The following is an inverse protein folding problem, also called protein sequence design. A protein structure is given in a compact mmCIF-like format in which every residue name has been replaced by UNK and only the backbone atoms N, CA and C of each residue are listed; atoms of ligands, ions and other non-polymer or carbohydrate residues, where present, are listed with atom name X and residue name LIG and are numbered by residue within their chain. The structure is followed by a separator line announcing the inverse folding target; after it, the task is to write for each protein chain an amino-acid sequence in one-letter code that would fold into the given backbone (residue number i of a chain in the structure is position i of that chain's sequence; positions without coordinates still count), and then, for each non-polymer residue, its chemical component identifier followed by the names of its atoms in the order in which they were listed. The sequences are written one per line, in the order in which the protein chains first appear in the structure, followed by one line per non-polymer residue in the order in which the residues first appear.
data_IF_442796928485
#
_entry.id   IF_442796928485
#
_cell.length_a   1.000
_cell.length_b   1.000
_cell.length_c   1.000
_cell.angle_alpha   90.00
_cell.angle_beta   90.00
_cell.angle_gamma   90.00
#
_symmetry.space_group_name_H-M   'P 1'
#
loop_
_entity.id
_entity.type
_entity.pdbx_description
1 polymer ?
#
# COMPACT_ATOMS: atom_id res chain seq x y z
N UNK A 1 14.87 9.48 12.94
CA UNK A 1 16.06 9.20 12.62
C UNK A 1 17.16 9.07 14.12
N UNK A 2 17.09 7.64 14.54
CA UNK A 2 17.65 8.01 16.01
C UNK A 2 19.18 8.85 15.52
N UNK A 3 19.14 9.74 16.64
CA UNK A 3 20.40 9.90 16.32
C UNK A 3 21.68 9.45 17.37
N UNK A 4 23.09 8.84 16.28
CA UNK A 4 24.01 8.21 16.46
C UNK A 4 24.44 9.20 17.50
N UNK A 5 24.36 8.10 18.89
CA UNK A 5 24.75 8.78 19.73
C UNK A 5 26.50 8.90 19.83
N UNK A 6 27.05 9.92 20.45
CA UNK A 6 28.89 9.90 20.44
C UNK A 6 29.53 8.85 20.82
N UNK A 7 29.28 8.42 21.95
CA UNK A 7 29.69 6.94 22.71
C UNK A 7 29.35 6.24 21.81
N UNK A 8 28.46 5.34 20.99
CA UNK A 8 28.12 4.37 20.34
C UNK A 8 29.08 4.94 19.08
N UNK A 9 29.81 5.89 18.11
CA UNK A 9 30.57 6.67 17.52
C UNK A 9 31.61 5.96 17.64
N UNK A 10 32.03 6.68 18.73
CA UNK A 10 33.67 6.36 19.51
C UNK A 10 33.65 4.48 19.74
N UNK A 11 32.70 3.96 19.63
CA UNK A 11 33.36 2.32 20.25
C UNK A 11 33.26 1.97 18.93
N UNK A 12 32.61 1.90 18.14
CA UNK A 12 32.40 1.77 16.39
C UNK A 12 33.60 2.07 16.19
N UNK A 13 34.35 3.04 15.87
CA UNK A 13 35.64 3.53 15.72
C UNK A 13 37.01 3.16 16.27
N UNK A 14 36.56 2.85 17.52
CA UNK A 14 38.24 2.13 18.72
C UNK A 14 37.78 0.67 18.03
N UNK A 15 36.60 0.26 17.67
CA UNK A 15 36.34 -1.45 17.70
C UNK A 15 36.93 -1.65 16.15
N UNK A 16 36.48 -1.10 15.34
CA UNK A 16 37.38 -1.27 13.87
C UNK A 16 39.08 -0.87 13.36
N UNK A 17 39.02 0.30 14.57
CA UNK A 17 40.72 0.58 14.59
C UNK A 17 41.29 -0.82 15.14
N UNK A 18 41.06 -0.98 15.97
CA UNK A 18 41.09 -2.42 17.15
C UNK A 18 41.15 -3.57 16.28
N UNK A 19 40.09 -4.32 15.52
CA UNK A 19 40.05 -5.43 14.81
C UNK A 19 41.07 -5.10 13.44
N UNK A 20 41.47 -3.72 13.40
CA UNK A 20 41.98 -3.82 11.54
C UNK A 20 43.64 -3.85 12.23
N UNK A 21 43.91 -3.70 13.45
CA UNK A 21 45.16 -3.17 14.08
C UNK A 21 45.46 -5.08 14.20
N UNK A 22 44.51 -5.29 14.87
CA UNK A 22 44.96 -7.48 15.35
C UNK A 22 45.01 -8.18 13.83
N UNK A 23 44.34 -7.85 12.70
CA UNK A 23 44.47 -7.99 11.65
C UNK A 23 46.16 -7.88 11.04
N UNK A 24 46.13 -6.59 11.10
CA UNK A 24 47.54 -6.09 10.19
C UNK A 24 48.54 -6.56 11.06
N UNK A 25 48.75 -6.94 12.06
CA UNK A 25 49.75 -7.41 12.84
C UNK A 25 50.07 -9.00 12.75
N UNK A 26 48.53 -9.67 13.06
CA UNK A 26 48.99 -11.25 12.06
C UNK A 26 49.31 -11.22 10.54
N UNK A 27 48.99 -10.19 9.63
CA UNK A 27 49.63 -10.57 8.56
C UNK A 27 51.43 -10.07 8.62
N UNK A 28 51.24 -9.59 9.61
CA UNK A 28 52.60 -9.24 9.15
C UNK A 28 53.74 -10.00 10.23
N UNK A 29 53.00 -10.52 10.76
CA UNK A 29 53.96 -11.94 11.59
C UNK A 29 53.89 -13.28 10.55
N UNK A 30 52.62 -13.52 9.88
CA UNK A 30 52.69 -14.82 9.02
C UNK A 30 53.47 -14.48 7.51
N UNK A 31 53.02 -13.27 7.18
CA UNK A 31 53.20 -13.25 5.62
C UNK A 31 54.58 -12.46 5.44
N UNK A 32 54.82 -11.11 6.38
CA UNK A 32 55.57 -10.35 6.30
C UNK A 32 55.76 -9.41 5.37
N UNK A 33 54.27 -9.23 5.42
CA UNK A 33 53.50 -8.10 4.16
C UNK A 33 53.23 -7.09 5.54
N UNK A 34 53.61 -5.71 5.04
CA UNK A 34 53.14 -3.90 5.56
C UNK A 34 51.84 -3.68 5.03
N UNK A 35 50.95 -3.98 5.91
CA UNK A 35 49.68 -3.39 5.17
C UNK A 35 49.15 -1.41 6.21
N UNK A 36 48.66 -1.17 5.42
CA UNK A 36 48.04 0.21 5.36
C UNK A 36 46.87 0.17 6.32
N UNK A 37 47.40 -0.39 7.81
CA UNK A 37 46.04 -0.30 8.59
C UNK A 37 44.79 1.02 9.16
N UNK A 38 45.77 2.10 8.83
CA UNK A 38 44.83 3.64 9.07
C UNK A 38 43.75 3.45 8.26
N UNK A 39 44.47 3.27 6.97
CA UNK A 39 43.59 3.38 5.66
C UNK A 39 41.89 2.63 6.00
N UNK A 40 42.79 1.04 6.13
CA UNK A 40 41.59 0.04 6.18
C UNK A 40 40.67 0.21 7.44
N UNK A 41 41.10 0.67 8.06
CA UNK A 41 40.20 1.07 9.57
C UNK A 41 39.08 2.57 9.09
N UNK A 42 39.69 3.29 8.47
CA UNK A 42 38.79 4.59 7.95
C UNK A 42 37.74 3.80 7.01
N UNK A 43 38.39 2.59 5.75
CA UNK A 43 37.20 1.98 5.09
C UNK A 43 36.03 1.46 5.96
N UNK A 44 36.60 0.65 7.02
CA UNK A 44 36.48 -0.42 7.32
C UNK A 44 34.76 0.54 7.98
N UNK A 45 35.53 1.34 8.89
CA UNK A 45 34.21 2.84 9.76
C UNK A 45 33.29 3.41 8.84
N UNK A 46 33.60 3.71 7.80
CA UNK A 46 32.57 4.15 7.00
C UNK A 46 31.68 3.12 6.21
N UNK A 47 32.21 2.14 5.76
CA UNK A 47 31.31 1.24 5.54
C UNK A 47 30.17 0.71 6.80
N UNK A 48 30.59 0.48 7.73
CA UNK A 48 30.10 0.35 9.42
C UNK A 48 28.73 0.96 9.42
N UNK A 49 29.23 2.56 8.95
CA UNK A 49 28.43 3.50 9.51
C UNK A 49 27.51 3.74 8.15
N UNK A 50 27.58 3.84 7.13
CA UNK A 50 27.34 3.51 5.98
C UNK A 50 25.98 2.47 5.80
N UNK A 51 26.42 0.89 6.24
CA UNK A 51 25.43 0.38 6.64
C UNK A 51 24.36 -0.07 7.61
N UNK A 52 24.59 0.94 8.76
CA UNK A 52 24.10 1.46 9.66
C UNK A 52 22.73 2.32 9.53
N UNK A 53 23.22 3.35 8.92
CA UNK A 53 22.52 4.65 8.48
C UNK A 53 21.66 4.00 7.47
N UNK A 54 21.92 3.16 6.33
CA UNK A 54 21.10 2.03 5.39
C UNK A 54 19.86 1.60 6.04
N UNK A 55 20.05 0.85 6.79
CA UNK A 55 19.25 0.12 8.14
C UNK A 55 18.07 1.09 8.74
N UNK A 56 18.62 2.08 9.17
CA UNK A 56 17.26 3.16 9.55
C UNK A 56 17.00 3.47 8.55
N UNK A 57 17.41 4.03 7.57
CA UNK A 57 17.03 4.84 6.30
C UNK A 57 15.72 3.41 5.91
N UNK A 58 15.99 2.29 5.65
CA UNK A 58 15.39 1.24 5.13
C UNK A 58 14.03 0.83 5.90
N UNK A 59 14.08 0.85 7.44
CA UNK A 59 13.29 0.81 8.30
C UNK A 59 12.02 2.28 8.33
N UNK A 60 12.74 3.19 8.16
CA UNK A 60 11.93 4.53 8.13
C UNK A 60 11.01 4.59 6.06
N UNK A 61 11.50 3.68 5.75
CA UNK A 61 11.15 3.88 4.12
C UNK A 61 9.98 2.99 3.80
N UNK A 62 10.11 1.84 4.68
CA UNK A 62 8.88 0.67 5.13
C UNK A 62 7.71 1.38 5.66
N UNK A 63 7.73 2.33 6.69
CA UNK A 63 6.49 2.97 7.44
C UNK A 63 6.33 3.67 6.44
N UNK A 64 6.66 4.76 5.53
CA UNK A 64 6.57 5.80 4.59
C UNK A 64 5.77 5.22 3.99
N UNK A 65 6.13 4.39 3.09
CA UNK A 65 5.81 3.44 2.07
C UNK A 65 4.02 2.55 2.08
N UNK A 66 3.75 2.40 3.67
CA UNK A 66 2.86 1.91 4.30
C UNK A 66 1.74 2.98 3.95
N UNK A 67 1.94 4.08 4.82
CA UNK A 67 1.34 5.22 5.27
C UNK A 67 1.15 5.63 3.75
N UNK A 68 2.21 6.14 2.75
CA UNK A 68 1.71 6.25 1.51
C UNK A 68 0.32 5.74 1.12
N UNK A 69 0.77 4.10 1.15
CA UNK A 69 -0.12 3.34 0.56
C UNK A 69 -1.63 3.62 1.41
N UNK A 70 -1.81 3.70 2.27
CA UNK A 70 -2.73 3.72 3.25
C UNK A 70 -3.54 4.78 2.63
N UNK A 71 -2.96 6.11 2.84
CA UNK A 71 -3.37 7.70 2.07
C UNK A 71 -4.28 7.59 0.74
N UNK A 72 -3.58 6.45 -0.03
CA UNK A 72 -3.82 6.44 -1.47
C UNK A 72 -4.93 5.32 -1.53
N UNK A 73 -5.08 3.97 -1.06
CA UNK A 73 -6.08 3.13 -1.10
C UNK A 73 -7.12 4.48 -0.47
N UNK A 74 -7.20 4.84 0.99
CA UNK A 74 -8.35 5.71 1.68
C UNK A 74 -9.07 6.51 0.35
N UNK A 75 -8.14 7.26 -0.20
CA UNK A 75 -8.59 7.96 -1.78
C UNK A 75 -9.31 7.98 -2.30
N UNK A 76 -8.80 6.77 -2.74
CA UNK A 76 -9.70 5.94 -3.84
C UNK A 76 -10.97 5.38 -3.73
N UNK A 77 -11.09 4.49 -2.06
CA UNK A 77 -12.20 4.51 -1.68
C UNK A 77 -12.97 5.51 -1.71
N UNK A 78 -12.24 6.97 -1.75
CA UNK A 78 -13.30 7.84 -0.76
C UNK A 78 -13.63 8.42 -2.35
N UNK A 79 -12.85 8.63 -3.36
CA UNK A 79 -13.46 8.43 -5.09
C UNK A 79 -14.54 8.01 -5.53
N UNK A 80 -14.25 6.51 -5.09
CA UNK A 80 -15.07 5.29 -5.64
C UNK A 80 -16.82 5.84 -4.96
N UNK A 81 -16.87 5.83 -3.38
CA UNK A 81 -17.92 5.95 -2.83
C UNK A 81 -18.85 7.54 -3.54
N UNK A 82 -17.91 8.42 -4.12
CA UNK A 82 -18.44 9.85 -4.33
C UNK A 82 -19.00 9.41 -5.75
N UNK A 83 -18.31 8.88 -6.19
CA UNK A 83 -18.44 8.54 -7.91
C UNK A 83 -20.05 7.66 -7.71
N UNK A 84 -19.93 6.48 -6.94
CA UNK A 84 -21.08 5.36 -6.73
C UNK A 84 -22.42 6.15 -6.07
N UNK A 85 -21.84 7.10 -5.58
CA UNK A 85 -23.42 8.23 -5.11
C UNK A 85 -23.99 9.06 -6.10
N UNK A 86 -22.96 9.40 -7.22
CA UNK A 86 -23.39 10.04 -8.35
C UNK A 86 -24.64 9.56 -9.46
N UNK A 87 -23.77 8.11 -9.25
CA UNK A 87 -24.60 6.85 -10.31
C UNK A 87 -25.82 6.90 -9.52
N UNK A 88 -25.94 6.52 -8.29
CA UNK A 88 -27.57 5.91 -7.77
C UNK A 88 -28.16 7.27 -7.88
N UNK A 89 -27.74 8.82 -7.46
CA UNK A 89 -28.81 9.61 -8.22
C UNK A 89 -28.87 9.97 -9.76
N UNK A 90 -27.99 9.41 -10.04
CA UNK A 90 -28.42 9.71 -11.91
C UNK A 90 -29.49 8.03 -12.52
N UNK A 91 -29.37 7.17 -11.75
CA UNK A 91 -30.31 6.11 -12.39
C UNK A 91 -31.57 6.37 -11.60
N UNK A 92 -31.51 6.77 -10.22
CA UNK A 92 -33.25 6.75 -10.28
C UNK A 92 -33.41 7.92 -10.48
N UNK A 93 -33.00 9.21 -11.39
CA UNK A 93 -33.26 10.26 -12.09
C UNK A 93 -34.06 9.59 -13.24
N UNK A 94 -33.12 8.49 -13.72
CA UNK A 94 -33.67 7.96 -14.87
C UNK A 94 -34.30 6.95 -14.99
N UNK A 95 -34.91 6.25 -14.00
CA UNK A 95 -35.97 5.64 -13.46
C UNK A 95 -36.99 5.80 -12.84
N UNK A 96 -37.35 6.60 -12.73
CA UNK A 96 -38.45 7.72 -12.63
C UNK A 96 -38.94 8.81 -13.28
N UNK A 97 -38.14 9.86 -14.16
CA UNK A 97 -38.38 10.19 -14.94
C UNK A 97 -38.86 10.19 -16.29
N UNK A 98 -38.41 11.05 -17.09
CA UNK A 98 -38.37 11.05 -19.09
C UNK A 98 -36.90 11.15 -19.05
N UNK A 99 -36.08 9.46 -19.30
CA UNK A 99 -34.58 10.14 -19.54
C UNK A 99 -34.40 10.20 -21.19
N UNK A 100 -33.67 11.21 -21.37
CA UNK A 100 -33.30 11.70 -22.31
C UNK A 100 -31.91 10.73 -22.74
N UNK A 101 -31.19 10.76 -24.19
CA UNK A 101 -30.10 10.08 -24.35
C UNK A 101 -28.90 10.59 -23.65
N UNK A 102 -28.96 11.44 -23.36
CA UNK A 102 -27.80 12.19 -22.63
C UNK A 102 -27.40 11.97 -20.79
N UNK A 103 -28.75 11.85 -20.60
CA UNK A 103 -28.89 11.36 -19.27
C UNK A 103 -28.45 9.82 -19.14
N UNK A 104 -28.93 9.24 -20.35
CA UNK A 104 -28.44 7.53 -20.12
C UNK A 104 -27.04 7.27 -20.12
N UNK A 105 -26.13 8.42 -21.47
CA UNK A 105 -25.06 8.64 -21.62
C UNK A 105 -24.01 8.63 -20.48
N UNK A 106 -24.33 9.72 -19.77
CA UNK A 106 -24.25 10.31 -18.36
C UNK A 106 -24.29 9.22 -17.43
N UNK A 107 -24.79 8.29 -17.36
CA UNK A 107 -25.25 7.21 -16.14
C UNK A 107 -23.83 6.01 -16.66
N UNK A 108 -24.30 5.91 -18.16
CA UNK A 108 -23.12 4.55 -18.79
C UNK A 108 -22.09 4.63 -17.83
N UNK A 109 -21.38 6.61 -18.23
CA UNK A 109 -19.60 7.44 -17.99
C UNK A 109 -19.58 7.13 -16.63
N UNK A 110 -20.83 7.30 -15.98
CA UNK A 110 -20.54 7.03 -14.50
C UNK A 110 -20.11 5.60 -13.65
N UNK A 111 -21.30 4.71 -14.19
CA UNK A 111 -20.77 3.59 -14.30
C UNK A 111 -19.41 3.07 -14.59
N UNK A 112 -18.77 3.70 -15.76
CA UNK A 112 -17.41 3.33 -15.88
C UNK A 112 -16.46 3.74 -15.39
N UNK A 113 -16.61 5.29 -14.76
CA UNK A 113 -15.80 5.60 -13.92
C UNK A 113 -15.62 4.63 -12.74
N UNK A 114 -16.81 4.34 -12.21
CA UNK A 114 -16.82 3.69 -10.81
C UNK A 114 -15.84 1.97 -11.19
N UNK A 115 -16.37 1.77 -12.30
CA UNK A 115 -15.15 0.18 -12.68
C UNK A 115 -13.72 0.97 -12.41
N UNK A 116 -13.53 2.25 -13.58
CA UNK A 116 -11.92 2.07 -13.41
C UNK A 116 -11.39 2.32 -12.14
N UNK A 117 -12.29 3.51 -11.41
CA UNK A 117 -11.22 3.32 -9.90
C UNK A 117 -11.20 1.89 -8.73
N UNK A 118 -12.39 1.20 -9.30
CA UNK A 118 -12.19 -0.39 -8.76
C UNK A 118 -10.91 -0.82 -9.52
N UNK A 119 -10.56 -0.93 -10.89
CA UNK A 119 -9.61 -1.23 -10.86
C UNK A 119 -8.49 -0.47 -10.46
N UNK A 120 -8.03 0.80 -10.46
CA UNK A 120 -6.76 1.27 -9.34
C UNK A 120 -7.20 0.28 -7.92
N UNK A 121 -8.01 0.29 -7.51
CA UNK A 121 -8.16 0.34 -6.60
C UNK A 121 -7.67 -1.47 -6.40
N UNK A 122 -8.23 -2.40 -7.52
CA UNK A 122 -7.18 -3.95 -7.16
C UNK A 122 -6.02 -3.76 -7.85
N UNK A 123 -5.37 -2.82 -7.95
CA UNK A 123 -3.94 -2.58 -8.10
C UNK A 123 -3.21 -2.32 -6.61
N UNK A 124 -3.79 -1.20 -6.09
CA UNK A 124 -3.16 -1.10 -5.14
C UNK A 124 -3.29 -2.05 -4.11
N UNK A 125 -4.26 -2.77 -3.85
CA UNK A 125 -4.45 -4.93 -2.66
C UNK A 125 -3.42 -5.45 -3.43
N UNK A 126 -3.07 -5.21 -4.91
CA UNK A 126 -2.19 -6.49 -5.44
C UNK A 126 -1.02 -6.21 -5.11
N UNK A 127 -0.62 -4.92 -4.75
CA UNK A 127 0.59 -3.82 -3.86
C UNK A 127 0.84 -4.07 -2.38
N UNK A 128 -0.58 -4.37 -2.04
CA UNK A 128 -1.00 -4.32 -0.56
C UNK A 128 -0.62 -5.71 0.12
N UNK A 129 -0.98 -6.86 -0.58
CA UNK A 129 -0.64 -8.11 -0.53
C UNK A 129 0.42 -8.63 -0.43
N UNK A 130 1.63 -8.07 -1.47
CA UNK A 130 2.86 -8.04 -1.79
C UNK A 130 3.54 -7.78 -0.57
N UNK A 131 3.21 -6.79 -0.12
CA UNK A 131 3.72 -6.04 1.36
C UNK A 131 3.24 -7.41 2.61
N UNK A 132 2.15 -7.40 3.01
CA UNK A 132 1.69 -8.45 3.81
C UNK A 132 2.51 -9.61 3.68
N UNK A 133 2.57 -10.38 2.48
CA UNK A 133 3.57 -11.50 2.76
C UNK A 133 5.02 -10.99 2.78
N UNK A 134 5.79 -10.55 2.25
CA UNK A 134 7.03 -10.06 2.05
C UNK A 134 7.30 -9.98 3.47
N UNK A 135 6.59 -9.00 4.44
CA UNK A 135 7.31 -8.39 5.91
C UNK A 135 6.83 -9.08 6.75
N UNK A 136 5.39 -10.31 6.25
CA UNK A 136 4.88 -11.56 6.95
C UNK A 136 4.00 -10.77 8.44
N UNK A 137 2.86 -9.79 7.90
CA UNK A 137 1.64 -9.28 8.15
C UNK A 137 0.84 -9.94 8.63
N UNK A 138 0.31 -11.04 8.21
CA UNK A 138 -0.56 -11.60 8.33
C UNK A 138 -1.34 -12.05 9.12
N UNK A 139 -0.72 -12.18 10.67
CA UNK A 139 -1.21 -11.79 11.84
C UNK A 139 -1.73 -10.76 12.45
N UNK A 140 -1.78 -9.88 11.51
CA UNK A 140 -2.40 -8.31 12.33
C UNK A 140 -3.59 -8.09 11.44
N UNK A 141 -3.77 -8.72 10.45
CA UNK A 141 -4.91 -8.25 9.56
C UNK A 141 -6.14 -9.15 9.73
N UNK A 142 -7.35 -8.51 9.71
CA UNK A 142 -8.76 -8.99 10.04
C UNK A 142 -9.18 -9.49 8.44
N UNK A 143 -9.08 -8.57 7.35
CA UNK A 143 -9.02 -9.34 6.33
C UNK A 143 -7.92 -9.19 5.05
N UNK A 144 -7.92 -10.15 4.46
CA UNK A 144 -7.37 -10.35 3.25
C UNK A 144 -7.37 -9.66 2.08
N UNK A 145 -6.51 -8.91 1.53
CA UNK A 145 -6.92 -7.92 0.19
C UNK A 145 -7.71 -8.75 -0.60
N UNK A 146 -6.87 -10.29 -0.96
CA UNK A 146 -7.81 -11.16 -1.87
C UNK A 146 -9.70 -10.42 -1.93
N UNK A 147 -10.14 -11.07 -0.93
CA UNK A 147 -11.27 -10.76 -0.34
C UNK A 147 -11.88 -9.77 -0.85
N UNK A 148 -11.40 -8.37 -0.71
CA UNK A 148 -11.63 -7.07 -0.92
C UNK A 148 -11.72 -7.19 -2.49
N UNK A 149 -10.43 -7.67 -2.93
CA UNK A 149 -10.82 -7.89 -3.85
C UNK A 149 -11.47 -8.74 -5.13
N UNK A 150 -12.08 -9.80 -4.39
CA UNK A 150 -13.24 -10.40 -4.75
C UNK A 150 -14.48 -9.96 -5.15
N UNK A 151 -14.89 -9.40 -3.62
CA UNK A 151 -15.84 -8.16 -3.47
C UNK A 151 -15.94 -6.52 -4.75
N UNK A 152 -14.82 -6.09 -4.77
CA UNK A 152 -14.99 -4.96 -5.90
C UNK A 152 -15.06 -5.51 -7.20
N UNK A 153 -14.34 -6.67 -7.55
CA UNK A 153 -14.89 -7.19 -9.08
C UNK A 153 -16.25 -7.64 -8.72
N UNK A 154 -17.07 -7.90 -7.84
CA UNK A 154 -18.34 -8.62 -7.98
C UNK A 154 -19.32 -7.19 -8.27
N UNK A 155 -19.02 -5.95 -7.61
CA UNK A 155 -19.27 -4.94 -7.86
C UNK A 155 -19.11 -3.92 -9.59
N UNK A 156 -18.18 -4.27 -10.12
CA UNK A 156 -17.33 -3.91 -11.10
C UNK A 156 -18.36 -4.79 -12.07
N UNK A 157 -18.55 -6.63 -12.25
CA UNK A 157 -19.07 -6.71 -13.19
C UNK A 157 -20.51 -6.75 -12.72
N UNK A 158 -21.53 -6.72 -11.97
CA UNK A 158 -22.51 -6.16 -11.35
C UNK A 158 -23.40 -4.72 -12.16
N UNK A 159 -22.18 -3.64 -12.03
CA UNK A 159 -22.15 -2.32 -12.81
C UNK A 159 -22.37 -2.28 -14.31
N UNK A 160 -21.40 -3.31 -14.79
CA UNK A 160 -21.20 -3.76 -16.20
C UNK A 160 -21.75 -5.06 -16.75
N UNK A 161 -23.42 -4.76 -17.16
CA UNK A 161 -24.35 -5.86 -17.29
C UNK A 161 -24.09 -6.01 -18.85
N UNK A 162 -22.69 -6.40 -19.45
CA UNK A 162 -21.77 -6.62 -20.90
C UNK A 162 -22.48 -5.49 -22.21
N UNK A 163 -21.93 -6.00 -23.07
CA UNK A 163 -22.37 -5.05 -24.04
C UNK A 163 -24.08 -4.62 -24.22
N UNK A 164 -24.26 -3.39 -24.05
CA UNK A 164 -25.32 -2.97 -24.12
C UNK A 164 -25.60 -2.04 -25.67
N UNK A 165 -26.32 -3.19 -26.52
CA UNK A 165 -27.12 -2.33 -27.25
C UNK A 165 -28.02 -1.62 -27.22
N UNK A 166 -27.88 -0.42 -28.19
CA UNK A 166 -28.64 0.95 -27.86
C UNK A 166 -30.23 1.26 -27.77
N UNK A 167 -30.41 -0.18 -28.28
CA UNK A 167 -32.11 -0.81 -28.13
C UNK A 167 -32.10 -1.62 -26.70
N UNK A 168 -31.38 -1.65 -25.52
CA UNK A 168 -31.45 -2.42 -24.47
C UNK A 168 -31.37 -1.35 -23.32
N UNK A 169 -30.96 0.15 -23.35
CA UNK A 169 -30.42 1.05 -22.60
C UNK A 169 -31.40 0.96 -21.06
N UNK A 170 -32.72 1.27 -21.18
CA UNK A 170 -33.79 1.02 -20.58
C UNK A 170 -33.79 -0.41 -19.88
N UNK A 171 -33.82 -1.60 -20.19
CA UNK A 171 -33.21 -2.55 -19.38
C UNK A 171 -32.32 -2.42 -18.37
N UNK A 172 -31.22 -1.61 -19.16
CA UNK A 172 -30.09 -1.74 -18.77
C UNK A 172 -29.93 -1.10 -17.17
N UNK A 173 -30.74 0.33 -17.18
CA UNK A 173 -31.07 0.96 -16.05
C UNK A 173 -31.67 0.57 -15.31
N UNK A 174 -32.74 0.01 -15.72
CA UNK A 174 -33.67 -0.87 -14.80
C UNK A 174 -33.11 -1.97 -13.60
N UNK A 175 -32.02 -2.91 -14.48
CA UNK A 175 -31.19 -3.99 -13.88
C UNK A 175 -30.01 -3.44 -12.73
N UNK A 176 -29.41 -1.80 -13.61
CA UNK A 176 -28.62 -1.20 -12.68
C UNK A 176 -29.36 -0.88 -10.98
N UNK A 177 -30.33 -0.79 -11.12
CA UNK A 177 -31.24 -0.16 -9.67
C UNK A 177 -31.68 -0.97 -9.42
N UNK A 178 -32.02 -2.15 -10.16
CA UNK A 178 -32.17 -3.47 -8.69
C UNK A 178 -30.85 -3.63 -8.43
N UNK A 179 -30.09 -3.47 -8.57
CA UNK A 179 -28.49 -3.70 -8.03
C UNK A 179 -28.14 -2.78 -7.20
N UNK A 180 -28.29 -1.12 -7.32
CA UNK A 180 -28.35 -0.38 -6.18
C UNK A 180 -29.13 -0.56 -5.28
N UNK A 181 -30.13 -0.84 -5.36
CA UNK A 181 -31.15 -1.24 -4.58
C UNK A 181 -31.04 -1.91 -3.31
N UNK A 182 -30.45 -3.61 -3.84
CA UNK A 182 -29.55 -4.04 -3.16
C UNK A 182 -28.81 -4.28 -2.73
N UNK A 183 -27.45 -2.91 -2.77
CA UNK A 183 -26.57 -2.37 -2.32
C UNK A 183 -25.74 -2.62 -1.33
N UNK A 184 -25.74 -4.32 -0.84
CA UNK A 184 -25.17 -5.33 -0.59
C UNK A 184 -23.60 -5.43 -0.86
N UNK A 185 -23.12 -5.52 -2.13
CA UNK A 185 -21.75 -5.65 -2.40
C UNK A 185 -20.85 -4.04 -2.26
N UNK A 186 -21.38 -2.95 -2.10
CA UNK A 186 -21.14 -1.68 -2.25
C UNK A 186 -20.92 -1.77 -0.37
N UNK A 187 -22.11 -1.86 0.57
CA UNK A 187 -21.46 -1.54 1.53
C UNK A 187 -20.69 -2.53 2.15
N UNK A 188 -20.93 -3.68 1.88
CA UNK A 188 -19.58 -4.78 1.96
C UNK A 188 -18.26 -4.12 1.98
N UNK A 189 -18.17 -3.28 0.78
CA UNK A 189 -16.54 -2.60 0.10
C UNK A 189 -16.60 -1.53 1.55
N UNK A 190 -17.98 -0.83 1.78
CA UNK A 190 -17.71 0.09 2.59
C UNK A 190 -17.14 -0.34 4.09
N UNK A 191 -17.43 -1.51 4.49
CA UNK A 191 -16.79 -2.86 5.62
C UNK A 191 -15.59 -2.85 5.72
N UNK A 192 -14.83 -3.32 4.20
CA UNK A 192 -14.14 -3.64 3.58
C UNK A 192 -12.92 -2.24 4.08
N UNK A 193 -13.18 -0.80 3.33
CA UNK A 193 -12.05 0.27 3.72
C UNK A 193 -12.33 0.67 5.23
N UNK A 194 -13.36 0.27 6.17
CA UNK A 194 -12.78 0.31 7.27
C UNK A 194 -11.87 -0.50 8.11
N UNK A 195 -11.89 -2.00 7.81
CA UNK A 195 -11.07 -3.05 8.21
C UNK A 195 -9.79 -2.82 7.73
N UNK A 196 -9.47 -2.56 6.36
CA UNK A 196 -8.54 -2.38 5.72
C UNK A 196 -7.48 -1.27 6.06
N UNK A 197 -7.90 -0.04 6.58
CA UNK A 197 -7.59 1.00 7.82
C UNK A 197 -7.23 0.43 9.10
N UNK A 198 -8.11 0.13 9.50
CA UNK A 198 -7.78 -0.71 10.57
C UNK A 198 -5.94 -1.73 11.03
N UNK A 199 -6.73 -2.38 9.99
CA UNK A 199 -4.93 -3.32 9.59
C UNK A 199 -3.95 -2.40 9.41
N UNK A 200 -3.91 -1.55 8.08
CA UNK A 200 -2.93 -0.57 7.92
C UNK A 200 -2.06 0.20 9.27
N UNK A 201 -3.38 0.97 10.23
CA UNK A 201 -2.93 1.66 11.25
C UNK A 201 -2.40 0.50 12.33
N UNK A 202 -2.61 -0.85 12.48
CA UNK A 202 -1.94 -1.66 13.46
C UNK A 202 -0.53 -2.13 12.92
N UNK A 203 -0.42 -2.38 11.70
CA UNK A 203 0.80 -2.02 11.15
C UNK A 203 1.85 -1.56 11.12
N UNK A 204 1.35 -0.32 10.76
CA UNK A 204 2.10 1.28 11.20
C UNK A 204 2.21 1.46 12.39
N UNK A 205 1.77 1.11 13.45
CA UNK A 205 2.03 0.65 14.75
C UNK A 205 2.94 0.15 15.20
N UNK A 206 2.71 -1.07 14.69
CA UNK A 206 4.02 -2.24 14.99
C UNK A 206 5.26 -2.09 14.66
N UNK A 207 5.34 -1.33 12.84
CA UNK A 207 6.99 -0.64 12.64
C UNK A 207 7.19 0.31 13.19
N UNK A 208 6.50 0.97 13.77
CA UNK A 208 6.89 2.67 14.83
C UNK A 208 7.40 1.90 16.29
N UNK A 209 7.00 1.04 16.53
CA UNK A 209 7.17 0.30 17.78
C UNK A 209 8.42 -0.67 17.44
N UNK A 210 9.15 -1.00 16.42
CA UNK A 210 10.15 -1.62 15.77
C UNK A 210 11.37 -0.52 15.53
N UNK A 211 10.96 0.45 15.38
CA UNK A 211 12.08 1.29 15.33
C UNK A 211 12.10 2.14 16.38
N UNK A 212 11.37 1.84 17.82
CA UNK A 212 11.68 2.11 19.13
C UNK A 212 12.36 1.43 19.98
N UNK A 213 12.14 -0.04 19.58
CA UNK A 213 12.60 -0.86 20.49
C UNK A 213 14.42 -1.32 20.29
N UNK A 214 14.79 -1.12 18.88
CA UNK A 214 16.24 -1.00 18.50
C UNK A 214 17.20 0.41 18.48
#
# INVERSE_FOLDING_TARGET
MKKISLLELIVIGVGTLAVCFTISKFVLCKFNMQTDFLSASATLFAATLAYKLFNDWRQQFKAEMIERLKDRLFTNFKNMEAIYSQLCVSVDQNRFGTPNDNDLLKTSLLAEKVNDNIDVLIVDFDFYEKIIIQYKFESLIQIFPQEVKINLKKIAVNLFCGHIEVTRVSQYITELGKYIDENNDFLEALKHKKQVNEDMQKILLKLIDEQKGH
#
